data_IF_175483359500
#
_entry.id   IF_175483359500
#
_cell.length_a   1.000
_cell.length_b   1.000
_cell.length_c   1.000
_cell.angle_alpha   90.00
_cell.angle_beta   90.00
_cell.angle_gamma   90.00
#
_symmetry.space_group_name_H-M   'P 1'
#
loop_
_entity.id
_entity.type
_entity.pdbx_description
1 polymer ?
#
# COMPACT_ATOMS: atom_id res chain seq x y z
N UNK A 1 -15.61 2.65 23.95
CA UNK A 1 -16.29 2.98 22.43
C UNK A 1 -14.85 2.91 21.28
N UNK A 2 -15.02 2.38 20.74
CA UNK A 2 -13.59 2.58 19.71
C UNK A 2 -14.48 3.40 18.30
N UNK A 3 -14.56 4.97 18.97
CA UNK A 3 -14.46 6.08 18.03
C UNK A 3 -13.56 5.97 16.35
N UNK A 4 -14.18 5.63 15.35
CA UNK A 4 -13.29 5.56 14.00
C UNK A 4 -12.39 4.08 14.10
N UNK A 5 -12.46 2.93 14.94
CA UNK A 5 -11.78 1.76 14.21
C UNK A 5 -10.51 2.21 14.78
N UNK A 6 -10.07 2.89 15.27
CA UNK A 6 -8.66 2.66 15.81
C UNK A 6 -8.33 1.72 16.35
N UNK A 7 -6.88 0.81 15.83
CA UNK A 7 -6.46 -0.31 16.36
C UNK A 7 -6.81 -1.70 16.02
N UNK A 8 -8.17 -1.09 15.14
CA UNK A 8 -8.83 -2.47 14.47
C UNK A 8 -8.36 -3.14 13.07
N UNK A 9 -8.15 -4.52 12.97
CA UNK A 9 -7.42 -4.86 11.92
C UNK A 9 -9.13 -5.40 11.01
N UNK A 10 -9.36 -4.76 10.09
CA UNK A 10 -10.55 -5.35 9.49
C UNK A 10 -10.92 -6.22 8.66
N UNK A 11 -9.72 -6.47 8.18
CA UNK A 11 -9.26 -7.81 7.08
C UNK A 11 -7.95 -7.65 6.53
N UNK A 12 -7.14 -8.63 6.01
CA UNK A 12 -5.80 -9.47 5.85
C UNK A 12 -6.25 -8.75 4.47
N UNK A 13 -4.56 -8.02 3.94
CA UNK A 13 -4.67 -8.02 2.22
C UNK A 13 -3.29 -7.74 1.65
N UNK A 14 -3.52 -8.30 0.58
CA UNK A 14 -1.88 -8.29 -0.90
C UNK A 14 -1.00 -7.39 -1.18
N UNK A 15 -2.58 -6.25 -0.93
CA UNK A 15 -2.52 -5.19 -2.30
C UNK A 15 -1.32 -4.33 -1.99
N UNK A 16 -1.54 -3.67 -0.65
CA UNK A 16 -0.49 -2.76 0.35
C UNK A 16 0.18 -3.30 1.12
N UNK A 17 1.26 -3.19 1.56
CA UNK A 17 1.93 -3.37 3.08
C UNK A 17 2.23 -1.49 3.48
N UNK A 18 1.83 -1.06 4.53
CA UNK A 18 2.51 0.62 4.71
C UNK A 18 2.83 0.25 6.67
N UNK A 19 4.18 0.62 5.92
CA UNK A 19 5.02 1.09 7.41
C UNK A 19 5.08 2.69 7.53
N UNK A 20 3.94 3.12 8.56
CA UNK A 20 3.91 4.60 8.67
C UNK A 20 5.25 5.11 9.29
N UNK A 21 5.56 3.90 10.24
CA UNK A 21 6.55 4.87 11.21
C UNK A 21 8.61 4.82 10.44
N UNK A 22 8.41 3.95 9.08
CA UNK A 22 9.50 4.09 8.07
C UNK A 22 9.22 5.05 7.01
N UNK A 23 7.88 5.21 7.02
CA UNK A 23 7.49 6.11 5.66
C UNK A 23 7.93 5.33 4.68
N UNK A 24 7.34 3.97 4.47
CA UNK A 24 7.38 2.87 3.22
C UNK A 24 6.28 2.63 3.09
N UNK A 25 5.61 2.66 2.16
CA UNK A 25 5.07 1.51 0.92
C UNK A 25 4.86 1.15 0.07
N UNK A 26 4.93 -0.29 0.33
CA UNK A 26 4.77 -1.49 -0.63
C UNK A 26 3.39 -1.56 -1.59
N UNK A 27 3.39 -1.72 -2.88
CA UNK A 27 2.45 -2.44 -3.95
C UNK A 27 2.58 -3.76 -4.34
N UNK A 28 1.58 -4.35 -3.88
CA UNK A 28 2.07 -5.57 -4.46
C UNK A 28 3.74 -6.20 -4.77
N UNK A 29 4.40 -6.10 -3.76
CA UNK A 29 5.45 -6.43 -3.45
C UNK A 29 6.78 -5.42 -4.20
N UNK A 30 6.39 -4.44 -4.81
CA UNK A 30 7.30 -3.10 -4.71
C UNK A 30 6.85 -1.51 -3.98
N UNK A 31 8.20 -1.65 -3.97
CA UNK A 31 8.32 -0.26 -3.12
C UNK A 31 7.94 0.97 -3.88
N UNK A 32 7.40 1.68 -3.44
CA UNK A 32 6.56 2.78 -3.82
C UNK A 32 7.61 3.88 -4.85
N UNK A 33 9.16 3.94 -4.21
CA UNK A 33 10.28 4.41 -4.27
C UNK A 33 10.57 3.88 -6.24
N UNK A 34 10.43 2.60 -6.23
CA UNK A 34 10.83 2.13 -7.28
C UNK A 34 9.58 2.11 -8.50
N UNK A 35 8.28 2.45 -7.97
CA UNK A 35 7.43 3.08 -9.07
C UNK A 35 7.50 4.30 -9.49
N UNK A 36 7.54 5.01 -8.60
CA UNK A 36 7.39 6.79 -8.92
C UNK A 36 8.18 6.82 -9.95
N UNK A 37 7.90 7.69 -10.68
CA UNK A 37 9.31 8.06 -11.81
C UNK A 37 9.58 7.30 -12.76
N UNK A 38 9.47 6.09 -12.76
CA UNK A 38 10.13 4.96 -13.21
C UNK A 38 8.90 3.93 -14.04
N UNK A 39 7.47 4.24 -13.73
CA UNK A 39 6.73 3.54 -14.15
C UNK A 39 5.32 3.96 -14.26
N UNK A 40 4.54 4.27 -15.68
CA UNK A 40 3.47 5.23 -16.25
C UNK A 40 2.48 4.21 -15.30
N UNK A 41 1.34 5.19 -15.03
CA UNK A 41 0.16 4.88 -13.79
C UNK A 41 -0.54 3.44 -14.47
N UNK A 42 -0.81 3.49 -15.75
CA UNK A 42 -1.49 2.24 -16.25
C UNK A 42 -0.64 1.15 -16.16
N UNK A 43 0.76 1.47 -15.91
CA UNK A 43 1.54 -0.04 -15.37
C UNK A 43 1.56 -0.55 -14.36
N UNK A 44 1.63 0.29 -13.09
CA UNK A 44 1.37 0.34 -11.86
C UNK A 44 -0.53 -0.41 -11.34
N UNK A 45 -1.45 0.41 -12.19
CA UNK A 45 -2.91 0.03 -12.02
C UNK A 45 -2.45 -1.58 -11.94
N UNK A 46 -2.12 -2.13 -13.01
CA UNK A 46 -1.96 -3.39 -13.71
C UNK A 46 -1.71 -4.36 -12.33
N UNK A 47 -0.69 -3.92 -11.64
CA UNK A 47 -0.59 -4.66 -10.28
C UNK A 47 -1.75 -4.83 -9.52
N UNK A 48 -2.27 -3.74 -9.52
CA UNK A 48 -3.57 -4.64 -8.46
C UNK A 48 -4.83 -4.94 -8.70
N UNK A 49 -4.16 -5.50 -9.84
CA UNK A 49 -5.76 -6.51 -10.06
C UNK A 49 -5.17 -8.08 -10.78
#
# INVERSE_FOLDING_TARGET
MANGLDDVVAADTVLSDVDGVGGHLTIRGHSLAELAGRWRYAQVVRLLF
#
